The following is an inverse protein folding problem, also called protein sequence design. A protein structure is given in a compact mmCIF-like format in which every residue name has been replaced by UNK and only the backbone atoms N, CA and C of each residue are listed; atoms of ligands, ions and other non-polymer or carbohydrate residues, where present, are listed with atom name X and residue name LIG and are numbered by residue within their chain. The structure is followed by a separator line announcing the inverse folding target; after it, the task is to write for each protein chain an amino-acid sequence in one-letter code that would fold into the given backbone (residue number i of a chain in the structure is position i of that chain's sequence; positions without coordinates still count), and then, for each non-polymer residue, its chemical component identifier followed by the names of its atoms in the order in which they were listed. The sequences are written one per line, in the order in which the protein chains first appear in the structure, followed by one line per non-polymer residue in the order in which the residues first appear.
data_IF_911680401478
#
_entry.id   IF_911680401478
#
_cell.length_a   1.000
_cell.length_b   1.000
_cell.length_c   1.000
_cell.angle_alpha   90.00
_cell.angle_beta   90.00
_cell.angle_gamma   90.00
#
_symmetry.space_group_name_H-M   'P 1'
#
loop_
_entity.id
_entity.type
_entity.pdbx_description
1 polymer ?
#
# COMPACT_ATOMS: atom_id res chain seq x y z
N UNK A 1 12.65 2.97 -13.64
CA UNK A 1 13.64 4.12 -13.44
C UNK A 1 13.70 4.84 -12.18
N UNK A 2 14.57 4.96 -11.57
CA UNK A 2 14.76 5.49 -10.30
C UNK A 2 14.33 7.01 -10.17
N UNK A 3 13.20 7.65 -9.80
CA UNK A 3 13.10 8.89 -10.18
C UNK A 3 13.94 10.00 -9.42
N UNK A 4 15.11 9.49 -8.38
CA UNK A 4 15.87 10.19 -7.89
C UNK A 4 17.50 9.35 -7.73
N UNK A 5 18.34 9.90 -7.58
CA UNK A 5 19.45 9.41 -7.54
C UNK A 5 19.94 8.67 -6.28
N UNK A 6 20.87 7.59 -6.02
CA UNK A 6 21.15 6.71 -4.81
C UNK A 6 21.48 7.35 -3.71
N UNK A 7 22.51 8.70 -3.82
CA UNK A 7 22.62 9.45 -3.06
C UNK A 7 21.71 9.97 -2.26
N UNK A 8 20.87 10.61 -3.46
CA UNK A 8 19.88 11.71 -2.87
C UNK A 8 18.62 10.60 -2.40
N UNK A 9 18.84 9.73 -2.36
CA UNK A 9 17.47 8.89 -1.76
C UNK A 9 18.48 8.47 -0.50
N UNK A 10 19.64 8.27 -0.03
CA UNK A 10 20.16 8.04 1.28
C UNK A 10 20.47 9.28 1.80
N UNK A 11 20.57 10.50 1.55
CA UNK A 11 20.31 11.49 2.25
C UNK A 11 19.03 12.01 2.44
N UNK A 12 18.23 11.37 2.07
CA UNK A 12 16.05 11.90 2.21
C UNK A 12 16.16 10.88 3.43
N UNK A 13 16.72 9.48 3.56
CA UNK A 13 17.04 8.22 4.56
C UNK A 13 17.52 8.81 5.70
N UNK A 14 18.36 9.23 5.60
CA UNK A 14 19.49 9.82 6.95
C UNK A 14 18.75 11.54 7.15
N UNK A 15 17.89 12.11 6.89
CA UNK A 15 17.70 13.26 6.86
C UNK A 15 15.63 13.10 7.74
N UNK A 16 15.22 11.68 7.41
CA UNK A 16 13.90 10.64 7.98
C UNK A 16 13.86 9.99 9.47
N UNK A 17 12.89 10.19 10.09
CA UNK A 17 12.54 9.39 11.05
C UNK A 17 12.74 8.18 11.17
N UNK A 18 14.00 7.03 11.67
CA UNK A 18 14.32 5.92 12.08
C UNK A 18 12.86 4.91 12.09
N UNK A 19 12.90 3.87 11.55
CA UNK A 19 11.86 2.88 11.67
C UNK A 19 12.06 2.07 13.01
N UNK A 20 11.14 1.58 13.56
CA UNK A 20 11.28 0.84 14.55
C UNK A 20 12.15 -0.58 14.55
N UNK A 21 12.53 -0.83 15.40
CA UNK A 21 13.53 -2.31 14.98
C UNK A 21 12.91 -3.39 15.09
N UNK A 22 11.89 -3.64 15.19
CA UNK A 22 10.46 -4.78 14.19
C UNK A 22 10.79 -4.27 12.78
N UNK A 23 10.53 -2.99 12.50
CA UNK A 23 10.78 -2.65 10.55
C UNK A 23 12.00 -2.63 10.50
N UNK A 24 13.03 -2.54 11.00
CA UNK A 24 14.29 -3.06 10.45
C UNK A 24 14.85 -4.47 10.32
N UNK A 25 14.16 -5.39 11.49
CA UNK A 25 14.26 -6.79 11.19
C UNK A 25 13.65 -7.15 9.98
N UNK A 26 12.50 -6.54 9.37
CA UNK A 26 11.77 -6.99 8.72
C UNK A 26 12.13 -6.90 7.26
N UNK A 27 12.88 -5.57 7.26
CA UNK A 27 13.57 -5.13 6.12
C UNK A 27 14.42 -6.40 6.07
N UNK A 28 15.40 -6.55 6.74
CA UNK A 28 16.47 -7.53 6.51
C UNK A 28 16.49 -8.57 6.51
N UNK A 29 15.58 -9.11 7.17
CA UNK A 29 14.71 -10.78 6.36
C UNK A 29 14.26 -11.26 5.18
N UNK A 30 13.45 -9.99 5.19
CA UNK A 30 13.05 -9.71 3.69
C UNK A 30 14.21 -9.92 2.62
N UNK A 31 15.28 -9.07 2.83
CA UNK A 31 16.42 -9.23 1.63
C UNK A 31 17.29 -10.29 1.76
N UNK A 32 17.32 -10.97 3.32
CA UNK A 32 18.10 -12.30 3.05
C UNK A 32 17.41 -13.76 2.57
N UNK A 33 15.85 -13.93 2.63
CA UNK A 33 15.07 -14.94 3.18
C UNK A 33 14.25 -14.68 2.22
N UNK A 34 13.40 -13.88 1.54
CA UNK A 34 12.08 -13.82 0.54
C UNK A 34 12.53 -13.44 -1.07
N UNK A 35 12.09 -14.20 -1.44
CA UNK A 35 11.85 -13.67 -3.34
C UNK A 35 11.56 -12.29 -3.58
N UNK A 36 12.16 -12.07 -4.54
CA UNK A 36 11.86 -10.78 -4.93
C UNK A 36 11.98 -9.72 -3.79
N UNK A 37 13.07 -9.00 -2.82
CA UNK A 37 12.80 -8.29 -1.77
C UNK A 37 12.37 -6.86 -2.53
N UNK A 38 12.87 -6.42 -3.60
CA UNK A 38 12.78 -5.27 -4.44
C UNK A 38 10.62 -4.86 -4.07
N UNK A 39 9.70 -5.79 -3.87
CA UNK A 39 8.65 -5.24 -3.63
C UNK A 39 8.55 -5.14 -2.51
N UNK A 40 9.12 -4.71 -1.39
CA UNK A 40 9.55 -4.20 -0.02
C UNK A 40 9.13 -2.61 0.00
N UNK A 41 7.52 -2.16 0.62
CA UNK A 41 8.15 -0.67 0.43
C UNK A 41 9.07 -0.24 1.02
N UNK A 42 10.01 -0.33 1.71
CA UNK A 42 11.34 0.09 2.79
C UNK A 42 10.97 1.29 3.02
N UNK A 43 11.97 1.87 3.66
CA UNK A 43 12.11 2.85 4.84
C UNK A 43 11.26 3.93 3.99
N UNK A 44 11.60 4.58 3.11
CA UNK A 44 10.86 5.84 2.63
C UNK A 44 9.71 5.88 2.26
N UNK A 45 8.94 4.84 1.53
CA UNK A 45 7.29 4.42 1.10
C UNK A 45 6.63 4.29 2.73
N UNK A 46 7.39 3.49 3.81
CA UNK A 46 7.24 3.02 4.89
C UNK A 46 6.66 4.58 5.53
N UNK A 47 7.74 5.62 5.31
CA UNK A 47 7.72 6.89 6.54
C UNK A 47 6.14 7.74 5.55
N UNK A 48 5.80 7.98 4.59
CA UNK A 48 5.16 8.43 3.73
C UNK A 48 3.78 7.88 4.40
N UNK A 49 3.48 6.26 4.22
CA UNK A 49 2.14 5.60 4.65
C UNK A 49 1.95 5.89 6.24
N UNK A 50 2.82 5.44 6.97
CA UNK A 50 2.94 6.27 8.48
C UNK A 50 2.65 7.37 8.64
N UNK A 51 3.08 8.76 7.83
CA UNK A 51 2.80 10.07 8.19
C UNK A 51 1.47 10.30 7.60
N UNK A 52 1.11 9.79 6.61
CA UNK A 52 -0.47 9.99 5.81
C UNK A 52 -1.68 9.30 6.91
N UNK A 53 -1.31 8.21 7.33
CA UNK A 53 -1.84 7.82 8.65
C UNK A 53 -2.03 8.31 9.68
N UNK A 54 -1.05 8.69 9.88
CA UNK A 54 -1.04 9.37 11.32
C UNK A 54 -2.15 10.69 11.38
N UNK A 55 -2.09 11.68 10.05
CA UNK A 55 -2.25 12.77 9.86
C UNK A 55 -4.10 12.43 9.63
N UNK A 56 -4.40 11.51 9.47
CA UNK A 56 -5.67 10.59 8.68
C UNK A 56 -6.44 10.46 10.40
N UNK A 57 -5.30 10.05 11.12
CA UNK A 57 -6.07 8.94 12.29
C UNK A 57 -7.34 7.72 12.03
N UNK A 58 -6.88 6.63 11.12
CA UNK A 58 -8.12 6.30 10.63
C UNK A 58 -8.62 5.58 11.83
N UNK A 59 -9.84 4.80 12.09
CA UNK A 59 -10.43 4.00 12.69
C UNK A 59 -10.52 2.63 11.95
N UNK A 60 -10.53 2.81 10.74
CA UNK A 60 -10.30 1.58 9.95
C UNK A 60 -9.67 1.97 8.69
N UNK A 61 -8.60 0.54 8.39
CA UNK A 61 -7.81 0.56 7.35
C UNK A 61 -8.12 -0.71 6.61
N UNK A 62 -7.67 -0.47 5.28
CA UNK A 62 -7.97 -1.67 4.21
C UNK A 62 -6.52 -1.85 3.78
N UNK A 63 -5.66 -3.11 3.65
CA UNK A 63 -4.98 -2.90 2.83
C UNK A 63 -4.68 -4.21 2.14
N UNK A 64 -4.74 -4.08 0.55
CA UNK A 64 -4.56 -4.95 -0.57
C UNK A 64 -3.37 -5.39 -1.06
N UNK A 65 -2.85 -6.44 -0.46
CA UNK A 65 -1.04 -6.57 -0.75
C UNK A 65 -0.59 -6.35 0.54
N UNK A 66 -0.23 -7.53 1.08
CA UNK A 66 -0.05 -7.72 2.33
C UNK A 66 2.10 -7.76 2.29
N UNK A 67 2.51 -8.47 1.14
CA UNK A 67 3.69 -9.32 1.28
C UNK A 67 4.46 -9.83 2.55
N UNK A 68 5.57 -9.19 3.38
CA UNK A 68 5.85 -9.63 4.63
C UNK A 68 5.26 -8.52 5.68
N UNK A 69 4.44 -7.50 5.49
CA UNK A 69 3.64 -7.04 6.60
C UNK A 69 4.44 -5.55 6.55
N UNK A 70 4.93 -4.97 5.78
CA UNK A 70 6.15 -3.82 6.64
C UNK A 70 4.66 -2.44 6.35
N UNK A 71 4.03 -2.43 4.95
CA UNK A 71 3.23 -1.15 4.80
C UNK A 71 2.46 -1.68 5.88
N UNK A 72 1.56 -2.63 6.04
CA UNK A 72 0.73 -2.67 7.02
C UNK A 72 0.95 -1.97 8.54
N UNK A 73 2.05 -2.72 9.13
CA UNK A 73 2.67 -1.68 10.47
C UNK A 73 2.93 -0.61 10.62
N UNK A 74 3.66 -0.13 8.87
CA UNK A 74 3.54 1.44 8.90
C UNK A 74 2.28 2.27 8.98
N UNK A 75 1.06 1.65 8.11
CA UNK A 75 0.03 2.11 8.82
C UNK A 75 -0.52 2.39 9.58
N UNK A 76 -0.16 0.91 10.10
CA UNK A 76 -0.96 0.63 12.03
C UNK A 76 -0.56 2.06 12.56
N UNK A 77 0.76 2.41 12.70
CA UNK A 77 1.41 3.58 13.31
C UNK A 77 0.18 4.83 13.46
N UNK A 78 -0.70 4.69 12.32
CA UNK A 78 -1.36 5.88 12.74
C UNK A 78 -3.17 5.57 13.31
N UNK A 79 -3.09 4.50 13.61
CA UNK A 79 -4.34 4.00 14.27
C UNK A 79 -4.75 4.33 15.32
N UNK A 80 -6.23 4.70 15.29
CA UNK A 80 -6.76 5.60 16.96
C UNK A 80 -6.40 3.99 17.31
N UNK A 81 -7.05 4.55 18.84
CA UNK A 81 -6.45 3.19 19.65
C UNK A 81 -7.59 2.20 19.82
N UNK A 82 -8.46 2.47 19.29
CA UNK A 82 -9.72 1.05 18.91
C UNK A 82 -9.62 1.04 17.32
N UNK A 83 -8.92 1.32 16.72
CA UNK A 83 -8.92 0.98 14.74
C UNK A 83 -8.39 -0.07 15.47
N UNK A 84 -8.47 -0.83 13.55
CA UNK A 84 -8.61 -1.77 13.13
C UNK A 84 -7.69 -1.33 11.75
N UNK A 85 -6.95 -2.24 11.43
CA UNK A 85 -6.26 -2.47 10.20
C UNK A 85 -6.34 -4.43 9.48
N UNK A 86 -7.71 -4.17 8.82
CA UNK A 86 -7.62 -5.32 7.42
C UNK A 86 -6.69 -5.50 6.74
N UNK A 87 -5.65 -6.21 6.76
CA UNK A 87 -4.65 -6.78 5.69
C UNK A 87 -4.69 -8.16 3.99
N UNK A 88 -4.87 -7.69 3.69
CA UNK A 88 -5.16 -9.55 2.37
C UNK A 88 -3.97 -9.63 1.87
N UNK A 89 -4.08 -10.63 1.80
CA UNK A 89 -2.91 -11.50 0.16
C UNK A 89 -2.98 -13.19 0.23
N UNK A 90 -2.90 -12.88 -0.97
CA UNK A 90 -2.65 -14.73 -1.76
C UNK A 90 -1.93 -15.45 -1.03
N UNK A 91 -0.72 -14.82 -1.02
CA UNK A 91 0.69 -15.76 -0.66
C UNK A 91 0.49 -16.38 0.62
N UNK A 92 -0.16 -17.95 0.96
CA UNK A 92 0.19 -19.10 1.94
C UNK A 92 1.90 -18.98 2.50
N UNK A 93 2.63 -18.85 1.45
CA UNK A 93 3.84 -19.62 2.00
C UNK A 93 4.70 -18.10 3.04
N UNK A 94 4.37 -17.05 2.79
CA UNK A 94 4.24 -16.04 3.90
C UNK A 94 3.68 -15.82 5.35
N UNK A 95 2.55 -16.58 5.29
CA UNK A 95 1.59 -16.22 6.09
C UNK A 95 2.24 -16.19 7.67
N UNK A 96 3.00 -17.56 8.01
CA UNK A 96 3.20 -17.92 9.10
C UNK A 96 4.80 -16.78 9.47
N UNK A 97 5.65 -16.21 8.87
CA UNK A 97 6.63 -15.18 8.97
C UNK A 97 5.51 -13.88 9.54
N UNK A 98 4.67 -13.63 8.15
CA UNK A 98 3.53 -12.74 8.50
C UNK A 98 3.62 -12.33 9.74
N UNK A 99 2.40 -13.39 10.31
CA UNK A 99 1.56 -13.72 11.51
C UNK A 99 2.49 -13.26 12.90
N UNK A 100 3.97 -13.98 12.75
CA UNK A 100 4.91 -13.29 13.80
C UNK A 100 5.18 -12.29 13.48
N UNK A 101 5.40 -11.30 12.58
CA UNK A 101 5.84 -9.87 12.75
C UNK A 101 4.74 -9.36 13.35
N UNK A 102 3.25 -9.65 13.07
CA UNK A 102 1.99 -8.85 13.27
C UNK A 102 1.82 -9.51 15.14
N UNK A 103 2.49 -10.66 15.91
CA UNK A 103 2.50 -10.50 16.93
C UNK A 103 3.40 -10.09 17.63
N UNK A 104 4.29 -10.05 17.03
CA UNK A 104 5.78 -9.60 17.84
C UNK A 104 5.31 -7.75 17.52
N UNK A 105 4.28 -7.21 17.10
CA UNK A 105 3.89 -5.74 16.95
C UNK A 105 3.09 -5.38 18.39
N UNK A 106 3.17 -3.86 18.53
CA UNK A 106 2.54 -2.84 19.63
C UNK A 106 0.93 -3.11 18.88
N UNK A 107 1.08 -3.49 17.77
CA UNK A 107 -0.49 -3.62 16.92
C UNK A 107 -0.97 -4.67 16.72
N UNK A 108 -0.43 -5.51 17.44
CA UNK A 108 -1.04 -7.05 17.06
C UNK A 108 -2.35 -7.69 17.34
N UNK A 109 -3.07 -6.21 18.12
CA UNK A 109 -4.68 -6.62 18.05
C UNK A 109 -5.56 -5.79 17.62
N UNK A 110 -4.76 -4.92 16.74
CA UNK A 110 -5.35 -4.01 15.90
C UNK A 110 -5.44 -4.79 13.99
N UNK A 111 -4.28 -5.52 14.09
CA UNK A 111 -4.89 -6.09 12.85
C UNK A 111 -4.57 -7.72 12.58
N UNK A 112 -6.32 -7.42 11.41
CA UNK A 112 -6.60 -8.17 11.43
C UNK A 112 -6.17 -9.00 9.87
N UNK A 113 -5.45 -10.00 9.94
CA UNK A 113 -4.64 -10.68 8.59
C UNK A 113 -5.54 -11.66 7.73
N UNK A 114 -5.76 -11.65 6.78
CA UNK A 114 -6.33 -12.93 5.86
C UNK A 114 -5.99 -13.53 4.77
N UNK A 115 -5.69 -14.68 4.57
CA UNK A 115 -5.32 -15.45 3.35
C UNK A 115 -6.50 -15.59 2.62
N UNK A 116 -5.93 -14.87 1.17
CA UNK A 116 -7.19 -14.93 -0.08
C UNK A 116 -7.12 -14.30 -1.11
N UNK A 117 -8.40 -14.48 -1.85
CA UNK A 117 -8.41 -13.59 -2.92
C UNK A 117 -9.41 -12.35 -2.34
N UNK A 118 -8.30 -11.13 -2.54
CA UNK A 118 -9.05 -9.93 -1.89
C UNK A 118 -10.16 -9.21 -3.11
N UNK A 119 -10.33 -9.52 -3.95
CA UNK A 119 -11.34 -9.33 -5.21
C UNK A 119 -12.93 -10.44 -4.17
N UNK A 120 -12.85 -11.43 -3.73
CA UNK A 120 -13.61 -12.10 -3.07
C UNK A 120 -13.80 -11.83 -1.71
N UNK A 121 -12.93 -11.52 -0.68
CA UNK A 121 -13.21 -10.83 0.61
C UNK A 121 -13.18 -10.09 0.59
N UNK A 122 -12.65 -8.56 0.06
CA UNK A 122 -13.73 -7.18 -0.02
C UNK A 122 -15.07 -6.72 -0.12
N UNK A 123 -15.90 -7.31 -1.18
CA UNK A 123 -17.28 -7.66 -0.99
C UNK A 123 -17.84 -7.95 0.30
N UNK A 124 -17.57 -8.73 1.25
CA UNK A 124 -18.08 -9.69 2.19
C UNK A 124 -17.48 -8.60 3.55
N UNK A 125 -16.85 -8.04 3.74
CA UNK A 125 -16.84 -6.95 4.63
C UNK A 125 -17.54 -6.15 4.86
N UNK A 126 -18.25 -6.23 5.93
CA UNK A 126 -19.22 -5.44 6.49
C UNK A 126 -18.66 -3.96 7.00
N UNK A 127 -17.27 -3.81 7.63
CA UNK A 127 -16.93 -2.39 7.76
C UNK A 127 -16.96 -1.68 6.52
N UNK A 128 -17.13 -0.10 6.71
CA UNK A 128 -16.24 1.19 5.65
C UNK A 128 -15.29 1.60 6.37
N UNK A 129 -14.58 2.32 5.46
CA UNK A 129 -12.64 2.22 5.46
C UNK A 129 -12.78 3.80 5.68
N UNK A 130 -11.76 4.53 6.09
CA UNK A 130 -11.30 5.64 6.21
C UNK A 130 -10.21 6.08 5.31
N UNK A 131 -9.20 4.72 5.36
CA UNK A 131 -8.25 4.58 4.76
C UNK A 131 -7.66 3.15 3.81
N UNK A 132 -7.58 3.23 2.57
CA UNK A 132 -7.40 1.59 1.92
C UNK A 132 -6.32 2.08 1.39
N UNK A 133 -5.24 1.14 0.79
CA UNK A 133 -4.07 1.00 0.28
C UNK A 133 -4.25 -0.42 -0.92
N UNK A 134 -3.73 -0.17 -1.66
CA UNK A 134 -3.56 -1.53 -2.71
C UNK A 134 -2.24 -1.36 -3.57
N UNK A 135 -1.51 -2.42 -3.30
CA UNK A 135 0.05 -2.92 -3.73
C UNK A 135 -0.25 -4.57 -3.69
N UNK A 136 -0.98 -4.95 -4.59
CA UNK A 136 -1.16 -6.16 -5.03
C UNK A 136 -0.90 -6.13 -6.41
N UNK A 137 -1.70 -7.19 -7.19
CA UNK A 137 -1.52 -7.98 -8.24
C UNK A 137 -1.93 -6.84 -9.64
N UNK A 138 -1.35 -5.83 -9.96
CA UNK A 138 -1.58 -5.37 -10.99
C UNK A 138 -2.71 -4.94 -11.85
N UNK A 139 -3.27 -6.69 -12.45
CA UNK A 139 -4.19 -6.62 -13.28
C UNK A 139 -5.53 -6.53 -12.50
N UNK A 140 -5.79 -6.66 -11.11
CA UNK A 140 -7.00 -6.86 -10.42
C UNK A 140 -6.94 -5.36 -10.28
N UNK A 141 -5.84 -3.84 -10.33
CA UNK A 141 -6.17 -2.70 -9.94
C UNK A 141 -7.43 -2.43 -10.29
N UNK A 142 -7.84 -2.03 -11.32
CA UNK A 142 -9.60 -1.84 -11.82
C UNK A 142 -10.58 -2.05 -10.90
N UNK A 143 -10.48 -3.56 -10.61
CA UNK A 143 -11.39 -3.58 -9.89
C UNK A 143 -11.31 -3.39 -8.42
N UNK A 144 -10.14 -3.40 -7.93
CA UNK A 144 -9.62 -3.22 -6.21
C UNK A 144 -10.13 -1.91 -6.16
N UNK A 145 -10.15 -0.82 -7.32
CA UNK A 145 -10.30 0.79 -7.10
C UNK A 145 -11.62 0.60 -7.31
N UNK A 146 -12.87 -0.26 -8.13
CA UNK A 146 -14.23 0.30 -7.58
C UNK A 146 -14.22 -0.38 -6.23
N UNK A 147 -14.27 -1.35 -5.99
CA UNK A 147 -14.69 -2.28 -4.81
C UNK A 147 -14.06 -1.32 -3.34
N UNK A 148 -12.90 -0.59 -3.49
CA UNK A 148 -12.21 0.21 -2.61
C UNK A 148 -13.60 1.24 -2.52
N UNK A 149 -13.89 1.88 -3.45
CA UNK A 149 -14.63 3.17 -3.70
C UNK A 149 -15.66 3.13 -3.13
N UNK A 150 -16.63 1.87 -3.43
CA UNK A 150 -17.37 1.15 -2.59
C UNK A 150 -17.34 0.79 -0.87
N UNK A 151 -16.14 0.35 -0.10
CA UNK A 151 -16.13 0.66 0.84
C UNK A 151 -15.06 1.55 1.59
N UNK A 152 -15.16 2.63 0.63
CA UNK A 152 -14.85 4.18 1.49
C UNK A 152 -15.48 5.21 1.98
N UNK A 153 -15.38 5.22 2.93
CA UNK A 153 -16.30 6.53 3.93
C UNK A 153 -15.85 8.02 2.81
N UNK A 154 -16.85 8.69 2.97
CA UNK A 154 -17.17 10.03 1.96
C UNK A 154 -15.87 10.77 3.19
N UNK A 155 -14.99 11.74 2.46
CA UNK A 155 -14.04 12.04 2.66
C UNK A 155 -12.75 11.36 3.04
N UNK A 156 -12.91 9.90 2.61
CA UNK A 156 -12.06 9.12 3.12
C UNK A 156 -10.86 9.18 2.13
N UNK A 157 -9.51 8.57 2.06
CA UNK A 157 -8.42 8.40 1.12
C UNK A 157 -8.30 6.81 0.49
N UNK A 158 -8.01 6.57 -0.62
CA UNK A 158 -7.68 5.67 -1.35
C UNK A 158 -5.99 5.54 -1.54
N UNK A 159 -4.72 5.08 -1.29
CA UNK A 159 -3.24 4.95 -1.74
C UNK A 159 -3.37 3.89 -3.08
N UNK A 160 -2.63 4.22 -4.16
CA UNK A 160 -2.78 3.08 -4.93
C UNK A 160 -1.12 3.60 -5.33
N UNK A 161 -0.47 2.00 -5.51
CA UNK A 161 1.30 1.89 -5.60
C UNK A 161 1.78 1.61 -6.68
N UNK A 162 2.48 2.18 -7.32
CA UNK A 162 3.09 1.42 -8.48
C UNK A 162 2.58 2.45 -9.44
N UNK A 163 1.93 3.39 -9.54
CA UNK A 163 1.01 4.19 -11.40
C UNK A 163 2.03 4.77 -11.99
N UNK A 164 3.36 4.44 -12.09
CA UNK A 164 4.05 5.09 -13.10
C UNK A 164 4.67 4.02 -13.62
N UNK A 165 5.22 3.20 -13.03
CA UNK A 165 5.54 1.87 -13.46
C UNK A 165 6.84 1.96 -14.21
N UNK A 166 7.61 2.38 -13.54
CA UNK A 166 9.31 3.34 -13.75
C UNK A 166 9.15 3.72 -15.28
N UNK A 167 8.17 4.60 -15.33
CA UNK A 167 8.17 5.61 -16.63
C UNK A 167 7.33 5.10 -18.05
N UNK A 168 7.14 3.76 -17.76
CA UNK A 168 6.79 3.34 -18.42
C UNK A 168 5.20 3.25 -19.22
N UNK A 169 3.98 4.19 -18.42
CA UNK A 169 2.84 4.20 -18.42
C UNK A 169 2.91 6.02 -19.39
N UNK A 170 4.44 6.37 -19.47
CA UNK A 170 4.33 8.02 -20.53
C UNK A 170 4.50 7.10 -22.08
N UNK A 171 5.47 5.93 -22.43
CA UNK A 171 5.39 5.44 -23.81
C UNK A 171 4.79 4.64 -24.08
N UNK A 172 3.78 4.89 -25.02
CA UNK A 172 2.95 4.21 -26.03
C UNK A 172 3.41 2.62 -26.66
N UNK A 173 4.63 2.96 -26.49
CA UNK A 173 5.48 1.59 -27.28
C UNK A 173 5.35 0.35 -26.49
N UNK A 174 5.21 0.71 -24.92
CA UNK A 174 4.94 0.08 -24.20
C UNK A 174 3.65 -0.81 -23.88
N UNK A 175 3.63 -1.68 -24.64
CA UNK A 175 2.25 -2.63 -24.64
C UNK A 175 2.09 -4.20 -23.61
N UNK A 176 3.17 -4.15 -22.91
CA UNK A 176 2.90 -5.67 -22.18
C UNK A 176 1.91 -4.97 -21.11
N UNK A 177 0.64 -6.26 -20.51
CA UNK A 177 -0.17 -5.42 -20.07
C UNK A 177 -0.80 -5.23 -18.82
N UNK A 178 0.81 -4.61 -18.10
CA UNK A 178 0.75 -3.82 -16.34
C UNK A 178 0.43 -2.15 -16.69
N UNK A 179 1.52 -2.26 -18.28
CA UNK A 179 1.91 -0.96 -18.58
C UNK A 179 0.23 -0.40 -19.40
N UNK A 180 0.01 -1.20 -20.01
CA UNK A 180 -1.61 -0.74 -20.78
C UNK A 180 -2.69 -0.47 -19.37
N UNK A 181 -2.58 -1.10 -18.75
CA UNK A 181 -3.42 -1.46 -17.79
C UNK A 181 -3.42 -0.18 -16.57
N UNK A 182 -2.12 0.73 -16.25
CA UNK A 182 -1.83 1.29 -15.59
C UNK A 182 -1.96 2.85 -16.13
N UNK A 183 -2.33 2.72 -17.67
CA UNK A 183 -2.45 4.21 -18.34
C UNK A 183 -3.83 4.17 -18.07
N UNK A 184 -4.27 3.03 -18.52
CA UNK A 184 -5.90 3.35 -18.64
C UNK A 184 -6.88 3.61 -17.20
N UNK A 185 -5.91 2.96 -16.18
CA UNK A 185 -6.42 3.00 -14.89
C UNK A 185 -6.80 4.16 -14.56
N UNK A 186 -4.94 4.81 -14.24
CA UNK A 186 -4.81 6.46 -14.41
C UNK A 186 -5.41 7.22 -15.27
N UNK A 187 -5.67 7.22 -16.24
CA UNK A 187 -6.62 7.86 -17.06
C UNK A 187 -8.07 7.85 -16.51
N UNK A 188 -9.28 6.49 -16.34
CA UNK A 188 -10.11 6.45 -15.20
C UNK A 188 -9.76 7.45 -14.09
N UNK A 189 -9.08 7.37 -13.42
CA UNK A 189 -9.08 8.21 -11.96
C UNK A 189 -9.14 9.44 -12.49
N UNK A 190 -8.32 10.10 -13.53
CA UNK A 190 -8.21 11.41 -13.58
C UNK A 190 -9.59 11.72 -14.24
N UNK A 191 -10.17 11.14 -14.61
CA UNK A 191 -11.65 11.51 -15.35
C UNK A 191 -13.07 11.17 -14.23
N UNK A 192 -12.50 10.89 -13.21
CA UNK A 192 -13.69 10.29 -12.09
C UNK A 192 -13.77 11.67 -11.13
N UNK A 193 -15.54 11.83 -11.60
CA UNK A 193 -15.76 12.81 -10.48
C UNK A 193 -16.24 12.52 -9.70
N UNK A 194 -16.15 11.22 -8.44
CA UNK A 194 -16.45 10.97 -7.60
C UNK A 194 -14.91 11.41 -6.67
N UNK A 195 -13.87 11.69 -7.37
CA UNK A 195 -12.93 12.03 -6.27
C UNK A 195 -12.46 12.91 -6.68
N UNK A 196 -11.58 13.59 -5.64
CA UNK A 196 -10.80 14.75 -5.49
C UNK A 196 -8.84 13.82 -5.68
N UNK A 197 -8.09 13.72 -6.43
CA UNK A 197 -6.95 13.07 -6.73
C UNK A 197 -5.55 14.00 -7.24
N UNK A 198 -4.50 13.04 -6.40
CA UNK A 198 -3.04 13.69 -6.86
C UNK A 198 -1.90 12.56 -6.78
N UNK A 199 -2.04 12.60 -8.01
CA UNK A 199 -0.51 11.44 -8.43
C UNK A 199 0.84 11.86 -7.71
N UNK A 200 1.63 11.61 -7.18
CA UNK A 200 2.42 11.83 -6.42
C UNK A 200 3.89 10.81 -7.07
N UNK A 201 5.21 11.60 -7.47
CA UNK A 201 6.40 10.69 -7.80
C UNK A 201 6.77 10.25 -6.38
N UNK A 202 6.68 9.87 -5.77
CA UNK A 202 7.09 8.95 -5.03
C UNK A 202 7.15 7.67 -5.53
N UNK A 203 8.44 7.28 -4.94
CA UNK A 203 9.22 5.64 -5.86
C UNK A 203 8.75 5.46 -7.27
N UNK A 204 7.67 4.79 -7.17
CA UNK A 204 7.20 3.77 -8.62
C UNK A 204 6.00 4.52 -8.77
N UNK A 205 5.42 5.92 -8.08
CA UNK A 205 4.33 6.50 -8.30
C UNK A 205 3.18 6.43 -7.07
N UNK A 206 2.80 6.99 -6.47
CA UNK A 206 1.73 6.81 -5.37
C UNK A 206 0.61 7.85 -5.47
N UNK A 207 -1.16 6.99 -6.04
CA UNK A 207 -1.79 8.13 -6.44
C UNK A 207 -2.43 7.99 -4.61
N UNK A 208 -2.84 9.41 -4.28
CA UNK A 208 -4.00 9.76 -3.60
C UNK A 208 -5.14 10.10 -3.88
N UNK A 209 -5.72 9.58 -3.23
CA UNK A 209 -7.51 9.80 -3.79
C UNK A 209 -8.18 10.23 -2.81
N UNK A 210 -8.71 10.90 -2.80
CA UNK A 210 -10.10 11.36 -2.14
C UNK A 210 -11.59 11.50 -2.25
N UNK A 211 -12.00 10.26 -1.53
CA UNK A 211 -13.44 10.32 -1.84
C UNK A 211 -14.34 11.73 -1.53
N UNK A 212 -15.50 11.99 -2.55
CA UNK A 212 -16.12 13.35 -2.33
C UNK A 212 -17.61 13.09 -1.51
#
# INVERSE_FOLDING_TARGET
MEFISPELQQYVTDHSSAVSPLLSKIDRETHLEVLQPRMLSGHFQGRVLSMLAQLLKPTAILEIGTYTGYSALCLAEGLTPDGKLITIDVNEELEPRVRAYFQASDYSQQIDYRIGNAAQIIPTLEHTFDLIFIDADKQQYPLYYEQALEKLKSGGFILIDNVLWSGKVLEVKHQDKDSVLLRDLNLKISQDARVEKLLLPIRDGLYLIRKK
#
